data_IF_771554578026
#
_entry.id   IF_771554578026
#
_cell.length_a   1.000
_cell.length_b   1.000
_cell.length_c   1.000
_cell.angle_alpha   90.00
_cell.angle_beta   90.00
_cell.angle_gamma   90.00
#
_symmetry.space_group_name_H-M   'P 1'
#
loop_
_entity.id
_entity.type
_entity.pdbx_description
1 polymer ?
#
# COMPACT_ATOMS: atom_id res chain seq x y z
N UNK A 1 -4.12 31.39 1.72
CA UNK A 1 -4.74 32.04 2.32
C UNK A 1 -5.45 31.78 3.00
N UNK A 2 -4.44 31.26 4.32
CA UNK A 2 -5.85 31.55 5.69
C UNK A 2 -4.88 32.29 6.87
N UNK A 3 -5.44 33.74 6.56
CA UNK A 3 -5.01 34.44 8.00
C UNK A 3 -5.29 34.03 8.83
N UNK A 4 -6.45 33.15 9.69
CA UNK A 4 -7.11 32.63 10.47
C UNK A 4 -6.26 31.88 11.27
N UNK A 5 -5.79 30.57 10.40
CA UNK A 5 -4.82 29.64 10.54
C UNK A 5 -3.41 30.56 11.11
N UNK A 6 -3.20 31.00 10.12
CA UNK A 6 -1.46 31.53 10.56
C UNK A 6 -1.33 32.72 12.26
N UNK A 7 -2.48 33.42 12.44
CA UNK A 7 -3.07 34.19 13.09
C UNK A 7 -3.40 33.17 14.91
N UNK A 8 -3.28 32.07 14.25
CA UNK A 8 -3.59 30.98 16.06
C UNK A 8 -2.25 30.49 15.82
N UNK A 9 -1.98 30.47 15.04
CA UNK A 9 0.17 29.98 14.96
C UNK A 9 0.69 30.70 15.68
N UNK A 10 0.70 32.10 15.07
CA UNK A 10 1.35 33.02 15.95
C UNK A 10 0.67 33.25 17.48
N UNK A 11 -0.17 32.92 17.73
CA UNK A 11 -0.07 32.75 18.96
C UNK A 11 0.31 31.81 20.22
N UNK A 12 0.81 31.09 19.45
CA UNK A 12 1.84 30.02 20.10
C UNK A 12 3.49 30.29 20.24
N UNK A 13 3.86 30.60 21.59
CA UNK A 13 5.30 31.32 21.18
C UNK A 13 6.73 30.38 20.78
N UNK A 14 6.51 28.84 20.74
CA UNK A 14 7.21 28.21 20.54
C UNK A 14 7.13 28.06 18.42
N UNK A 15 5.81 28.19 18.00
CA UNK A 15 4.88 27.97 16.81
C UNK A 15 5.45 29.00 15.94
N UNK A 16 5.33 30.30 16.67
CA UNK A 16 5.64 31.10 15.96
C UNK A 16 7.75 31.51 15.55
N UNK A 17 8.37 30.97 16.41
CA UNK A 17 9.67 31.29 16.24
C UNK A 17 9.78 30.17 14.77
N UNK A 18 9.51 29.05 14.83
CA UNK A 18 9.47 28.10 14.00
C UNK A 18 8.44 28.64 12.83
N UNK A 19 7.88 29.30 12.38
CA UNK A 19 7.25 29.94 11.16
C UNK A 19 7.95 31.45 10.92
N UNK A 20 8.87 31.77 12.07
CA UNK A 20 9.32 33.00 11.15
C UNK A 20 11.07 32.33 10.58
N UNK A 21 11.13 30.88 11.06
CA UNK A 21 12.10 30.91 10.03
C UNK A 21 11.92 30.06 9.30
N UNK A 22 10.97 29.06 8.75
CA UNK A 22 10.41 28.64 7.57
C UNK A 22 10.00 29.80 6.80
N UNK A 23 9.52 31.09 6.96
CA UNK A 23 9.47 32.00 6.25
C UNK A 23 10.09 32.96 5.47
N UNK A 24 11.75 32.62 6.24
CA UNK A 24 12.91 33.22 5.38
C UNK A 24 13.62 32.68 4.80
N UNK A 25 13.21 31.23 4.38
CA UNK A 25 14.15 30.12 3.05
C UNK A 25 12.97 30.47 2.05
N UNK A 26 13.28 31.56 1.62
CA UNK A 26 12.37 31.44 0.16
C UNK A 26 13.07 30.32 -1.21
N UNK A 27 12.10 29.74 -1.39
CA UNK A 27 12.26 28.97 -2.73
C UNK A 27 12.09 29.37 -3.99
N UNK A 28 13.55 29.61 -4.44
CA UNK A 28 13.32 30.92 -5.91
C UNK A 28 13.39 30.33 -6.96
N UNK A 29 13.26 28.16 -7.36
CA UNK A 29 12.16 28.05 -8.09
C UNK A 29 10.56 27.54 -7.91
N UNK A 30 9.99 28.49 -7.21
CA UNK A 30 8.88 28.51 -6.88
C UNK A 30 8.18 29.87 -7.07
N UNK A 31 8.62 30.88 -7.43
CA UNK A 31 8.18 32.48 -7.86
C UNK A 31 8.07 33.09 -6.67
N UNK A 32 8.97 32.74 -5.60
CA UNK A 32 8.89 33.51 -4.03
C UNK A 32 8.62 33.09 -3.20
N UNK A 33 7.92 31.68 -3.05
CA UNK A 33 7.34 31.05 -2.10
C UNK A 33 8.72 30.52 -1.24
N UNK A 34 7.91 30.82 0.35
CA UNK A 34 8.62 30.29 1.22
C UNK A 34 8.66 28.97 1.98
N UNK A 35 9.49 28.39 2.49
CA UNK A 35 9.05 26.93 3.08
C UNK A 35 7.87 27.02 3.85
N UNK A 36 7.80 27.64 4.28
CA UNK A 36 6.43 27.61 5.19
C UNK A 36 5.15 27.84 3.91
N UNK A 37 4.99 28.38 3.34
CA UNK A 37 3.86 28.71 2.23
C UNK A 37 3.92 27.29 1.74
N UNK A 38 4.66 26.82 0.83
CA UNK A 38 5.19 25.18 0.62
C UNK A 38 4.47 23.77 1.68
N UNK A 39 4.88 23.76 2.84
CA UNK A 39 4.17 23.29 3.85
C UNK A 39 2.60 23.60 4.06
N UNK A 40 2.46 25.06 4.69
CA UNK A 40 1.09 25.10 4.59
C UNK A 40 0.11 24.61 3.15
N UNK A 41 0.32 24.83 1.88
CA UNK A 41 -0.43 24.65 0.90
C UNK A 41 -0.25 22.69 0.59
N UNK A 42 0.90 22.49 1.32
CA UNK A 42 0.64 21.11 0.86
C UNK A 42 -0.19 20.03 2.20
N UNK A 43 0.16 20.88 3.30
CA UNK A 43 -0.90 20.30 4.68
C UNK A 43 -2.56 20.89 4.04
N UNK A 44 -2.88 21.46 3.74
CA UNK A 44 -4.06 21.82 3.22
C UNK A 44 -4.39 21.06 2.45
N UNK A 45 -3.47 20.62 1.49
CA UNK A 45 -3.50 19.66 -0.03
C UNK A 45 -4.11 18.65 0.73
N UNK A 46 -3.45 18.05 1.84
CA UNK A 46 -3.04 16.55 2.45
C UNK A 46 -4.96 16.54 2.86
N UNK A 47 -5.05 17.68 4.15
CA UNK A 47 -6.43 17.52 4.89
C UNK A 47 -7.82 18.06 3.58
N UNK A 48 -7.73 18.45 2.89
CA UNK A 48 -8.57 19.13 1.86
C UNK A 48 -8.44 18.26 0.72
N UNK A 49 -8.08 16.97 0.49
CA UNK A 49 -7.49 16.19 -0.10
C UNK A 49 -8.64 14.83 0.29
N UNK A 50 -9.37 13.97 -0.84
CA UNK A 50 -9.71 12.35 -0.83
C UNK A 50 -8.83 11.42 -0.24
N UNK A 51 -7.36 12.22 0.06
CA UNK A 51 -6.10 11.61 -0.03
C UNK A 51 -6.01 10.11 0.91
N UNK A 52 -6.73 10.78 2.16
CA UNK A 52 -6.70 9.67 3.07
C UNK A 52 -7.82 8.36 2.96
N UNK A 53 -8.29 8.92 2.19
CA UNK A 53 -9.82 7.73 1.92
C UNK A 53 -9.04 6.85 0.44
N UNK A 54 -8.14 7.84 -0.79
CA UNK A 54 -7.94 6.58 -1.66
C UNK A 54 -6.91 5.65 -0.57
N UNK A 55 -5.99 6.24 -0.48
CA UNK A 55 -4.76 5.76 0.74
C UNK A 55 -5.44 4.82 1.69
N UNK A 56 -6.89 4.83 2.37
CA UNK A 56 -7.40 3.81 2.85
C UNK A 56 -7.68 2.63 1.82
N UNK A 57 -8.62 3.05 0.75
CA UNK A 57 -9.00 2.00 0.14
C UNK A 57 -7.66 1.29 -0.93
N UNK A 58 -6.93 1.76 -1.31
CA UNK A 58 -5.42 0.76 -1.35
C UNK A 58 -5.07 0.17 -0.74
N UNK A 59 -4.77 0.69 1.06
CA UNK A 59 -4.27 -0.36 1.52
C UNK A 59 -5.32 -1.54 2.20
N UNK A 60 -6.52 -1.60 2.10
CA UNK A 60 -7.49 -2.57 2.30
C UNK A 60 -7.70 -3.15 0.99
N UNK A 61 -7.37 -2.98 -0.32
CA UNK A 61 -6.98 -3.70 -1.38
C UNK A 61 -6.12 -5.00 -1.26
N UNK A 62 -5.03 -4.15 -0.73
CA UNK A 62 -3.14 -4.67 -0.79
C UNK A 62 -3.88 -6.04 0.21
N UNK A 63 -4.01 -5.39 1.84
CA UNK A 63 -4.40 -6.28 2.93
C UNK A 63 -5.55 -7.53 2.22
N UNK A 64 -6.69 -7.34 1.31
CA UNK A 64 -7.97 -8.37 1.46
C UNK A 64 -6.96 -9.04 -0.03
N UNK A 65 -6.11 -8.86 -0.86
CA UNK A 65 -4.80 -9.77 -1.59
C UNK A 65 -4.36 -10.41 -0.60
N UNK A 66 -3.93 -10.12 0.64
CA UNK A 66 -2.57 -10.94 1.09
C UNK A 66 -3.86 -11.97 1.54
N UNK A 67 -4.74 -12.47 1.78
CA UNK A 67 -4.98 -13.82 2.66
C UNK A 67 -5.30 -14.84 0.97
N UNK A 68 -5.67 -14.32 0.06
CA UNK A 68 -6.37 -15.21 -1.27
C UNK A 68 -4.54 -15.51 -1.62
N UNK A 69 -4.01 -14.62 -1.71
CA UNK A 69 -2.24 -15.00 -2.20
C UNK A 69 -1.60 -16.10 -0.88
N UNK A 70 -1.89 -15.61 -0.03
CA UNK A 70 -1.43 -16.87 0.77
C UNK A 70 -2.06 -17.84 0.86
N UNK A 71 -3.16 -18.33 0.44
CA UNK A 71 -3.63 -19.60 0.28
C UNK A 71 -2.71 -20.07 -1.15
N UNK A 72 -2.70 -19.35 -2.13
CA UNK A 72 -2.33 -19.95 -3.07
C UNK A 72 -0.79 -20.07 -2.44
N UNK A 73 0.13 -19.74 -2.34
CA UNK A 73 0.99 -19.81 -1.72
C UNK A 73 1.39 -21.29 -1.15
N UNK A 74 0.79 -21.23 0.32
CA UNK A 74 0.44 -22.76 0.83
C UNK A 74 -0.03 -23.94 0.35
N UNK A 75 -1.01 -23.68 -0.83
CA UNK A 75 -1.38 -24.69 -1.84
C UNK A 75 -0.17 -25.42 -3.03
N UNK A 76 0.88 -24.25 -3.48
CA UNK A 76 1.90 -24.50 -3.88
C UNK A 76 3.32 -25.51 -3.92
N UNK A 77 3.13 -25.66 -1.67
CA UNK A 77 4.38 -26.13 -1.36
C UNK A 77 4.41 -27.50 -1.77
N UNK A 78 3.01 -28.43 -1.83
CA UNK A 78 3.51 -30.02 -2.42
C UNK A 78 3.87 -29.83 -3.06
N UNK A 79 4.08 -28.86 -4.47
CA UNK A 79 4.15 -29.09 -5.72
C UNK A 79 5.79 -28.75 -6.08
N UNK A 80 6.61 -28.11 -4.98
CA UNK A 80 7.67 -28.28 -5.14
C UNK A 80 8.88 -29.48 -4.55
N UNK A 81 9.83 -30.01 -5.52
CA UNK A 81 9.91 -30.86 -5.45
C UNK A 81 11.80 -30.48 -4.54
N UNK A 82 11.20 -30.21 -3.57
CA UNK A 82 12.66 -30.31 -2.52
C UNK A 82 12.21 -30.86 -1.80
N UNK A 83 13.23 -32.10 -1.28
CA UNK A 83 13.30 -32.92 0.37
C UNK A 83 12.99 -32.15 1.19
N UNK A 84 12.15 -32.14 1.96
CA UNK A 84 12.39 -31.87 3.34
C UNK A 84 12.10 -29.87 3.25
N UNK A 85 11.26 -29.77 2.25
CA UNK A 85 10.93 -28.23 2.16
C UNK A 85 9.45 -28.22 3.14
N UNK A 86 8.55 -29.08 3.57
CA UNK A 86 7.39 -28.87 3.93
C UNK A 86 8.04 -29.04 5.58
N UNK A 87 8.95 -29.38 5.90
CA UNK A 87 9.28 -29.45 7.53
C UNK A 87 9.85 -28.10 7.69
N UNK A 88 10.91 -27.76 6.49
CA UNK A 88 11.48 -26.28 7.33
C UNK A 88 10.62 -25.43 6.62
N UNK A 89 9.62 -25.43 6.17
CA UNK A 89 8.46 -24.32 6.34
C UNK A 89 7.96 -24.05 7.30
N UNK A 90 7.48 -25.46 8.00
CA UNK A 90 6.53 -25.11 9.35
C UNK A 90 7.15 -24.91 10.59
N UNK A 91 8.99 -25.21 10.52
CA UNK A 91 9.38 -24.66 11.34
C UNK A 91 10.18 -23.61 11.29
N UNK A 92 10.07 -22.67 10.30
CA UNK A 92 10.07 -21.35 9.76
C UNK A 92 8.76 -20.44 10.84
N UNK A 93 7.85 -21.26 10.35
CA UNK A 93 6.21 -20.47 10.89
C UNK A 93 6.30 -20.60 12.44
N UNK A 94 7.14 -21.92 12.99
CA UNK A 94 6.84 -22.24 14.35
C UNK A 94 7.92 -20.82 14.57
N UNK A 95 8.67 -20.58 14.81
CA UNK A 95 9.94 -19.48 14.62
C UNK A 95 9.35 -17.91 14.92
N UNK A 96 8.58 -17.88 13.97
CA UNK A 96 7.47 -16.60 13.57
C UNK A 96 6.80 -16.29 14.37
N UNK A 97 5.94 -17.37 15.01
CA UNK A 97 4.74 -16.82 15.40
C UNK A 97 4.63 -17.16 17.23
N UNK A 98 4.20 -16.61 17.82
CA UNK A 98 4.08 -16.55 19.57
C UNK A 98 3.59 -18.25 19.77
N UNK A 99 4.48 -18.66 20.93
CA UNK A 99 4.46 -20.05 21.48
C UNK A 99 2.65 -20.57 21.16
N UNK A 100 2.12 -19.96 21.94
CA UNK A 100 0.67 -20.65 22.01
C UNK A 100 -0.03 -20.52 21.30
N UNK A 101 -0.13 -19.51 20.07
CA UNK A 101 -0.87 -19.91 18.77
C UNK A 101 -0.22 -20.99 17.41
N UNK A 102 0.78 -21.32 17.26
CA UNK A 102 1.90 -21.93 16.31
C UNK A 102 0.87 -23.67 16.28
N UNK A 103 0.22 -24.19 17.62
CA UNK A 103 -0.61 -25.49 17.64
C UNK A 103 -1.69 -24.89 16.81
N UNK A 104 -2.14 -24.02 16.61
CA UNK A 104 -3.48 -23.90 15.66
C UNK A 104 -2.92 -23.61 14.22
N UNK A 105 -1.77 -23.01 13.87
CA UNK A 105 -1.99 -22.23 12.66
C UNK A 105 -0.98 -24.08 12.24
N UNK A 106 -0.62 -24.72 12.70
CA UNK A 106 -0.15 -25.91 12.29
C UNK A 106 -1.32 -27.15 11.70
N UNK A 107 -1.78 -26.49 12.67
CA UNK A 107 -2.96 -27.43 11.94
C UNK A 107 -3.58 -27.30 11.02
N UNK A 108 -4.07 -25.44 10.43
CA UNK A 108 -5.08 -25.39 9.71
C UNK A 108 -3.67 -25.57 8.46
N UNK A 109 -2.74 -24.75 8.30
CA UNK A 109 -1.64 -25.49 7.48
C UNK A 109 -1.45 -26.37 6.61
N UNK A 110 -1.43 -27.47 7.90
CA UNK A 110 -1.02 -29.24 7.74
C UNK A 110 -2.53 -29.61 6.93
N UNK A 111 -3.40 -29.43 7.48
CA UNK A 111 -4.72 -29.20 6.45
C UNK A 111 -4.43 -29.34 4.83
N UNK A 112 -3.78 -28.23 5.02
CA UNK A 112 -4.01 -27.04 3.44
C UNK A 112 -3.06 -28.42 2.72
N UNK A 113 -1.83 -28.42 3.24
CA UNK A 113 -0.71 -29.05 2.89
C UNK A 113 -1.22 -30.84 2.53
N UNK A 114 -1.67 -31.06 3.08
CA UNK A 114 -2.43 -32.85 3.14
C UNK A 114 -3.50 -32.60 2.08
N UNK A 115 -4.45 -31.44 1.99
CA UNK A 115 -5.36 -31.92 0.99
C UNK A 115 -5.62 -30.30 -0.16
N UNK A 116 -4.38 -30.61 -0.75
CA UNK A 116 -4.25 -29.63 -1.66
C UNK A 116 -5.12 -29.92 -2.42
N UNK A 117 -6.23 -28.41 -2.89
CA UNK A 117 -7.29 -28.51 -3.93
C UNK A 117 -6.47 -27.64 -5.08
N UNK A 118 -6.82 -28.85 -6.01
CA UNK A 118 -6.04 -28.22 -7.92
C UNK A 118 -7.09 -26.97 -7.75
N UNK A 119 -8.23 -26.55 -7.64
CA UNK A 119 -9.34 -25.56 -7.90
C UNK A 119 -9.21 -24.60 -6.84
N UNK A 120 -8.24 -24.83 -6.08
CA UNK A 120 -7.72 -23.01 -4.94
C UNK A 120 -6.74 -23.14 -5.63
N UNK A 121 -6.11 -23.74 -6.05
CA UNK A 121 -4.82 -23.05 -6.83
C UNK A 121 -4.76 -21.98 -8.01
N UNK A 122 -5.84 -22.43 -8.84
CA UNK A 122 -6.10 -21.83 -9.55
C UNK A 122 -6.72 -20.69 -9.49
N UNK A 123 -7.90 -20.47 -8.98
CA UNK A 123 -8.81 -19.65 -8.35
C UNK A 123 -8.01 -18.42 -7.34
N UNK A 124 -7.39 -18.91 -6.50
CA UNK A 124 -6.47 -18.53 -5.78
C UNK A 124 -5.70 -17.46 -6.25
N UNK A 125 -4.80 -18.24 -7.54
CA UNK A 125 -3.83 -17.42 -7.80
C UNK A 125 -4.46 -16.13 -8.86
N UNK A 126 -5.85 -16.21 -9.68
CA UNK A 126 -6.36 -16.08 -10.17
C UNK A 126 -6.97 -14.22 -9.74
N UNK A 127 -7.62 -14.57 -8.28
CA UNK A 127 -8.15 -14.32 -7.31
C UNK A 127 -6.79 -12.67 -6.70
N UNK A 128 -5.79 -13.42 -6.29
CA UNK A 128 -4.92 -12.37 -5.68
C UNK A 128 -4.33 -11.41 -6.78
N UNK A 129 -4.39 -11.84 -8.08
CA UNK A 129 -3.70 -10.96 -9.24
C UNK A 129 -4.81 -9.87 -9.41
N UNK A 130 -6.21 -10.30 -9.77
CA UNK A 130 -7.22 -9.79 -9.71
C UNK A 130 -7.19 -8.63 -8.23
N UNK A 131 -6.87 -8.78 -7.15
CA UNK A 131 -7.35 -7.70 -5.72
C UNK A 131 -6.24 -7.15 -5.96
N UNK A 132 -4.63 -7.54 -6.87
CA UNK A 132 -3.70 -6.82 -6.19
C UNK A 132 -3.58 -6.03 -7.95
N UNK A 133 -4.52 -6.43 -8.55
CA UNK A 133 -4.39 -4.98 -9.97
C UNK A 133 -5.40 -4.33 -9.47
N UNK A 134 -6.38 -4.62 -8.65
CA UNK A 134 -7.45 -3.28 -8.23
C UNK A 134 -6.76 -2.77 -7.30
N UNK A 135 -5.94 -3.04 -6.57
CA UNK A 135 -5.16 -2.26 -5.32
C UNK A 135 -3.99 -0.84 -6.16
N UNK A 136 -3.18 -1.56 -7.34
CA UNK A 136 -2.23 -0.14 -8.32
C UNK A 136 -3.71 0.61 -8.52
N UNK A 137 -4.59 0.05 -9.14
CA UNK A 137 -5.53 0.56 -10.01
C UNK A 137 -5.52 1.88 -9.15
N UNK A 138 -6.46 1.76 -7.61
CA UNK A 138 -6.86 2.55 -7.12
C UNK A 138 -5.86 3.38 -6.85
N UNK A 139 -4.80 3.23 -6.31
CA UNK A 139 -3.02 3.86 -7.01
C UNK A 139 -2.92 4.77 -7.81
N UNK A 140 -3.00 4.65 -8.94
CA UNK A 140 -2.63 5.43 -10.31
C UNK A 140 -4.21 6.57 -10.82
N UNK A 141 -5.35 5.78 -10.18
CA UNK A 141 -6.34 6.61 -9.86
C UNK A 141 -6.41 7.88 -8.89
N UNK A 142 -5.63 7.42 -8.29
CA UNK A 142 -5.48 8.42 -7.24
C UNK A 142 -4.68 9.42 -7.17
N UNK A 143 -3.44 9.34 -8.35
CA UNK A 143 -2.80 10.52 -9.03
C UNK A 143 -3.47 11.20 -10.19
N UNK A 144 -4.45 10.37 -10.67
CA UNK A 144 -5.08 10.97 -12.30
C UNK A 144 -6.20 12.16 -11.45
N UNK A 145 -6.24 11.88 -9.96
CA UNK A 145 -7.57 13.28 -9.46
C UNK A 145 -6.66 14.35 -9.18
N UNK A 146 -5.22 14.19 -9.21
CA UNK A 146 -4.64 15.39 -8.83
C UNK A 146 -4.69 16.97 -9.98
N UNK A 147 -4.96 17.96 -9.66
CA UNK A 147 -5.20 19.34 -9.80
C UNK A 147 -4.59 19.79 -11.46
N UNK A 148 -3.39 18.54 -11.60
CA UNK A 148 -2.81 18.89 -12.52
C UNK A 148 -2.60 18.40 -14.12
N UNK A 149 -3.54 17.42 -13.67
CA UNK A 149 -3.36 16.23 -14.99
C UNK A 149 -4.46 16.39 -15.71
N UNK A 150 -4.11 16.46 -17.03
CA UNK A 150 -4.97 17.18 -18.10
C UNK A 150 -5.49 16.00 -18.95
N UNK A 151 -4.66 14.83 -18.92
CA UNK A 151 -4.41 13.56 -19.61
C UNK A 151 -4.66 12.70 -19.24
N UNK A 152 -6.37 11.85 -18.90
CA UNK A 152 -6.79 10.89 -18.19
C UNK A 152 -6.23 9.39 -19.12
N UNK A 153 -6.21 8.41 -18.48
CA UNK A 153 -5.99 7.21 -19.76
C UNK A 153 -7.40 6.55 -19.37
N UNK A 154 -7.96 5.96 -20.09
CA UNK A 154 -9.14 5.29 -20.64
C UNK A 154 -9.11 4.26 -19.35
N UNK A 155 -10.11 3.09 -18.92
CA UNK A 155 -10.11 2.49 -17.74
C UNK A 155 -9.71 1.83 -17.81
N UNK A 156 -9.27 0.83 -19.38
CA UNK A 156 -8.71 -0.73 -19.93
C UNK A 156 -7.58 -0.21 -19.57
N UNK A 157 -7.19 0.52 -20.57
CA UNK A 157 -5.69 0.81 -20.71
C UNK A 157 -4.78 1.22 -18.71
N UNK A 158 -5.66 2.07 -18.17
CA UNK A 158 -5.09 2.01 -17.06
C UNK A 158 -5.16 0.39 -16.24
N UNK A 159 -6.07 -0.15 -16.20
CA UNK A 159 -5.94 -1.66 -15.75
C UNK A 159 -5.03 -2.20 -16.07
N UNK A 160 -4.69 -2.11 -17.67
CA UNK A 160 -3.22 -2.88 -18.09
C UNK A 160 -2.09 -2.60 -17.35
N UNK A 161 -2.52 -1.39 -17.34
CA UNK A 161 -0.70 -0.76 -16.97
C UNK A 161 -0.61 -1.12 -15.36
N UNK A 162 -1.45 -1.11 -14.69
CA UNK A 162 -1.69 -1.41 -12.90
C UNK A 162 -1.51 -2.92 -12.94
N UNK A 163 -2.13 -3.50 -14.05
CA UNK A 163 -1.47 -5.15 -13.82
C UNK A 163 -0.34 -5.57 -14.07
N UNK A 164 0.70 -4.83 -15.04
CA UNK A 164 2.00 -5.21 -15.37
C UNK A 164 2.41 -4.35 -14.04
N UNK A 165 2.54 -3.58 -13.77
CA UNK A 165 2.99 -2.78 -12.52
C UNK A 165 2.97 -3.70 -11.52
N UNK A 166 1.58 -4.76 -11.27
CA UNK A 166 1.82 -5.39 -9.86
C UNK A 166 2.56 -6.77 -10.19
N UNK A 167 2.68 -7.28 -11.39
CA UNK A 167 3.35 -8.19 -11.46
C UNK A 167 4.86 -7.89 -11.74
N UNK A 168 4.74 -6.92 -12.18
CA UNK A 168 6.63 -6.51 -12.01
C UNK A 168 6.89 -6.13 -10.71
N UNK A 169 6.06 -5.83 -10.03
CA UNK A 169 6.45 -5.47 -8.62
C UNK A 169 6.31 -6.62 -7.82
N UNK A 170 5.73 -7.64 -7.79
CA UNK A 170 5.60 -9.04 -7.31
C UNK A 170 6.85 -10.19 -8.06
N UNK A 171 7.64 -9.86 -9.09
CA UNK A 171 8.65 -10.60 -10.09
C UNK A 171 9.79 -9.93 -9.14
N UNK A 172 9.99 -8.76 -8.45
CA UNK A 172 11.25 -7.87 -7.79
C UNK A 172 11.20 -7.81 -6.47
N UNK A 173 10.18 -8.56 -5.51
CA UNK A 173 10.15 -8.65 -4.27
C UNK A 173 10.15 -10.46 -3.72
#
# INVERSE_FOLDING_TARGET
MSREIEAKLLRIPVVRNLVYGLKKIKLPWLKGFSLYDLLELYGLGIVESALTYHASAIAFSFFMALFPFALFILNLIPFIPIVGFQEDFLMFVKDGVPPNTYDAIYKIITDILNNSDSGLLSSGFILSIFLMANGLNGILGGFETSRHVLIKRGFIRQYLVALGMSLLLSLLL
#
